data_IF_847631494011
#
_entry.id   IF_847631494011
#
_cell.length_a   1.000
_cell.length_b   1.000
_cell.length_c   1.000
_cell.angle_alpha   90.00
_cell.angle_beta   90.00
_cell.angle_gamma   90.00
#
_symmetry.space_group_name_H-M   'P 1'
#
loop_
_entity.id
_entity.type
_entity.pdbx_description
1 polymer ?
#
# COMPACT_ATOMS: atom_id res chain seq x y z
N UNK A 1 29.93 -0.74 1.60
CA UNK A 1 29.05 -1.32 2.13
C UNK A 1 27.24 -0.80 1.69
N UNK A 2 26.41 -1.73 1.65
CA UNK A 2 25.24 -1.37 0.99
C UNK A 2 24.48 -0.41 1.86
N UNK A 3 24.11 0.49 1.90
CA UNK A 3 23.00 1.59 2.34
C UNK A 3 22.19 1.24 2.56
N UNK A 4 21.60 1.04 1.17
CA UNK A 4 19.94 1.01 0.69
C UNK A 4 19.51 -0.28 0.50
N UNK A 5 18.46 -0.52 0.38
CA UNK A 5 17.77 -2.00 -0.02
C UNK A 5 16.14 -1.68 -0.27
N UNK A 6 16.17 -1.52 -1.68
CA UNK A 6 14.97 -2.10 -2.81
C UNK A 6 14.33 -3.30 -2.48
N UNK A 7 13.14 -3.75 -2.19
CA UNK A 7 12.46 -4.76 -1.91
C UNK A 7 11.71 -4.75 -2.82
N UNK A 8 11.05 -5.10 -3.77
CA UNK A 8 10.30 -5.17 -5.03
C UNK A 8 9.75 -7.11 -4.94
N UNK A 9 8.48 -6.84 -4.63
CA UNK A 9 7.42 -7.87 -4.38
C UNK A 9 6.84 -8.18 -5.89
N UNK A 10 7.13 -9.46 -6.97
CA UNK A 10 6.30 -9.32 -7.84
C UNK A 10 5.49 -10.95 -8.17
N UNK A 11 4.70 -10.48 -8.82
CA UNK A 11 3.60 -11.71 -9.29
C UNK A 11 2.74 -11.69 -10.99
N UNK A 12 3.87 -12.31 -11.96
CA UNK A 12 2.79 -12.26 -13.20
C UNK A 12 3.23 -10.72 -13.91
N UNK A 13 3.89 -10.45 -13.12
CA UNK A 13 4.20 -8.86 -14.26
C UNK A 13 5.36 -8.43 -14.59
N UNK A 14 6.07 -9.20 -15.32
CA UNK A 14 7.66 -8.85 -15.70
C UNK A 14 8.11 -8.14 -16.76
N UNK A 15 6.71 -7.61 -17.56
CA UNK A 15 6.97 -6.36 -17.72
C UNK A 15 7.19 -4.83 -16.85
N UNK A 16 6.34 -4.74 -15.92
CA UNK A 16 6.35 -3.38 -14.78
C UNK A 16 7.45 -3.80 -14.38
N UNK A 17 7.97 -5.20 -13.61
CA UNK A 17 9.17 -5.44 -13.11
C UNK A 17 10.47 -4.98 -13.67
N UNK A 18 10.18 -4.79 -15.43
CA UNK A 18 11.58 -4.37 -15.43
C UNK A 18 11.71 -2.83 -15.70
N UNK A 19 10.82 -2.21 -15.73
CA UNK A 19 10.74 -0.86 -15.75
C UNK A 19 11.10 -0.33 -14.02
N UNK A 20 10.37 -1.19 -13.00
CA UNK A 20 10.60 -1.04 -11.67
C UNK A 20 12.47 -0.89 -11.64
N UNK A 21 13.24 -2.30 -11.60
CA UNK A 21 14.49 -2.45 -11.70
C UNK A 21 15.35 -1.52 -12.08
N UNK A 22 15.15 -1.14 -13.61
CA UNK A 22 15.63 -0.65 -14.65
C UNK A 22 15.46 1.28 -14.16
N UNK A 23 14.46 1.55 -12.85
CA UNK A 23 14.63 3.01 -12.22
C UNK A 23 15.51 2.63 -10.96
N UNK A 24 15.78 1.86 -10.29
CA UNK A 24 16.64 1.47 -9.03
C UNK A 24 18.14 1.72 -10.00
N UNK A 25 18.33 1.07 -11.09
CA UNK A 25 19.66 1.00 -11.46
C UNK A 25 20.14 2.43 -11.99
N UNK A 26 19.00 3.24 -12.04
CA UNK A 26 19.47 4.91 -12.92
C UNK A 26 19.58 5.76 -11.47
N UNK A 27 19.51 5.28 -10.53
CA UNK A 27 19.57 5.97 -9.13
C UNK A 27 21.44 6.51 -9.02
N UNK A 28 21.14 7.93 -8.43
CA UNK A 28 22.57 8.77 -8.29
C UNK A 28 22.84 8.84 -7.18
N UNK A 29 22.38 7.31 -6.05
CA UNK A 29 22.74 7.05 -5.32
C UNK A 29 23.54 5.62 -5.30
N UNK A 30 24.99 5.29 -4.94
CA UNK A 30 25.51 4.13 -6.26
C UNK A 30 25.43 3.40 -4.38
N UNK A 31 25.19 3.24 -3.56
CA UNK A 31 25.42 2.21 -2.33
C UNK A 31 24.01 1.32 -2.33
N UNK A 32 23.14 1.06 -2.83
CA UNK A 32 22.10 0.37 -3.01
C UNK A 32 21.99 -1.64 -3.43
N UNK A 33 20.98 -2.02 -2.85
CA UNK A 33 20.79 -3.66 -3.21
C UNK A 33 19.33 -3.46 -3.95
N UNK A 34 19.16 -4.22 -4.83
CA UNK A 34 17.61 -4.49 -5.34
C UNK A 34 17.22 -6.19 -4.49
N UNK A 35 16.15 -6.85 -4.08
CA UNK A 35 15.85 -7.85 -3.91
C UNK A 35 14.59 -8.23 -4.32
N UNK A 36 14.62 -8.44 -5.55
CA UNK A 36 13.05 -9.11 -6.23
C UNK A 36 12.49 -10.12 -5.20
N UNK A 37 11.15 -10.10 -5.19
CA UNK A 37 10.48 -11.25 -4.43
C UNK A 37 9.70 -11.86 -5.17
N UNK A 38 9.58 -12.78 -6.22
CA UNK A 38 8.70 -13.28 -6.24
C UNK A 38 7.97 -14.41 -6.00
N UNK A 39 6.82 -14.23 -6.14
CA UNK A 39 5.37 -15.31 -5.41
C UNK A 39 5.13 -16.38 -6.12
N UNK A 40 6.21 -16.72 -7.07
CA UNK A 40 5.81 -18.29 -7.62
C UNK A 40 5.15 -17.60 -8.70
N UNK A 41 5.38 -16.69 -9.59
CA UNK A 41 5.29 -16.16 -11.12
C UNK A 41 5.19 -17.47 -11.66
N UNK A 42 4.46 -17.35 -13.20
CA UNK A 42 4.24 -18.32 -13.86
C UNK A 42 4.72 -17.51 -15.82
N UNK A 43 4.83 -16.76 -15.95
CA UNK A 43 4.83 -15.19 -16.78
C UNK A 43 6.73 -15.55 -17.17
N UNK A 44 7.09 -14.62 -17.62
CA UNK A 44 8.29 -14.68 -18.04
C UNK A 44 9.44 -14.10 -16.96
N UNK A 45 8.89 -13.63 -15.65
CA UNK A 45 9.70 -12.56 -14.51
C UNK A 45 11.19 -14.07 -14.50
N UNK A 46 10.87 -15.55 -14.07
CA UNK A 46 12.13 -16.17 -14.13
C UNK A 46 13.14 -15.90 -15.14
N UNK A 47 12.89 -16.11 -16.28
CA UNK A 47 13.77 -16.03 -17.35
C UNK A 47 14.11 -14.86 -17.58
N UNK A 48 13.25 -13.50 -17.23
CA UNK A 48 14.04 -12.13 -17.22
C UNK A 48 14.84 -11.68 -16.34
N UNK A 49 14.58 -12.16 -14.77
CA UNK A 49 15.51 -12.17 -14.01
C UNK A 49 16.74 -13.20 -13.69
N UNK A 50 16.45 -13.97 -14.89
CA UNK A 50 18.48 -14.75 -14.83
C UNK A 50 18.81 -14.05 -16.35
N UNK A 51 18.18 -13.33 -16.76
CA UNK A 51 19.29 -12.29 -17.52
C UNK A 51 20.03 -10.89 -16.48
N UNK A 52 19.79 -10.80 -15.96
CA UNK A 52 20.29 -9.58 -15.01
C UNK A 52 21.64 -10.40 -14.66
N UNK A 53 22.68 -9.26 -14.97
CA UNK A 53 24.44 -9.76 -14.59
C UNK A 53 24.37 -8.69 -13.38
N UNK A 54 23.79 -7.61 -13.03
CA UNK A 54 24.30 -6.63 -12.04
C UNK A 54 24.09 -7.40 -10.71
N UNK A 55 25.32 -7.69 -9.82
CA UNK A 55 25.53 -8.35 -8.55
C UNK A 55 24.87 -7.56 -7.36
N UNK A 56 24.41 -6.69 -7.47
CA UNK A 56 23.37 -5.75 -7.04
C UNK A 56 21.95 -6.19 -6.94
N UNK A 57 21.63 -7.06 -7.35
CA UNK A 57 20.55 -7.49 -7.82
C UNK A 57 20.28 -9.27 -7.53
N UNK A 58 19.49 -9.06 -6.61
CA UNK A 58 19.05 -10.38 -5.79
C UNK A 58 17.88 -10.82 -5.94
N UNK A 59 17.32 -12.39 -6.37
CA UNK A 59 16.14 -13.07 -6.91
C UNK A 59 16.09 -14.36 -5.80
N UNK A 60 14.66 -14.05 -5.03
CA UNK A 60 13.91 -14.68 -4.33
C UNK A 60 12.93 -15.47 -5.10
N UNK A 61 12.47 -16.28 -5.13
CA UNK A 61 11.63 -17.01 -5.81
C UNK A 61 10.77 -18.57 -5.15
N UNK A 62 9.35 -17.96 -4.78
CA UNK A 62 8.94 -18.92 -4.01
C UNK A 62 8.19 -20.22 -4.53
N UNK A 63 7.74 -21.79 -4.52
CA UNK A 63 7.65 -22.44 -5.47
C UNK A 63 5.63 -22.00 -6.10
N UNK A 64 5.26 -21.53 -5.13
CA UNK A 64 3.96 -21.20 -5.13
C UNK A 64 4.01 -19.64 -4.85
N UNK A 65 2.47 -19.24 -5.10
CA UNK A 65 2.14 -17.68 -4.19
C UNK A 65 1.64 -18.12 -2.49
N UNK A 66 2.41 -17.24 -1.86
CA UNK A 66 2.40 -17.52 -0.65
C UNK A 66 1.84 -15.91 -0.10
N UNK A 67 1.43 -15.23 -0.94
CA UNK A 67 0.71 -14.10 -0.48
C UNK A 67 1.88 -12.84 -0.24
N UNK A 68 1.15 -11.32 -0.84
CA UNK A 68 2.34 -10.28 -0.59
C UNK A 68 2.75 -9.99 0.68
N UNK A 69 1.96 -10.21 1.80
CA UNK A 69 2.95 -9.63 2.67
C UNK A 69 3.72 -10.29 3.22
N UNK A 70 3.48 -12.08 3.12
CA UNK A 70 4.35 -13.06 3.65
C UNK A 70 5.69 -13.15 1.94
N UNK A 71 5.36 -12.85 1.17
CA UNK A 71 6.28 -12.61 0.19
C UNK A 71 7.37 -11.56 0.91
N UNK A 72 6.61 -10.16 1.16
CA UNK A 72 7.71 -8.78 1.32
C UNK A 72 8.82 -9.34 2.68
N UNK A 73 7.86 -10.10 3.92
CA UNK A 73 8.81 -10.82 4.74
C UNK A 73 10.18 -11.51 4.70
N UNK A 74 9.85 -12.33 3.51
CA UNK A 74 10.88 -12.85 2.79
C UNK A 74 12.32 -12.53 2.29
N UNK A 75 11.72 -10.95 1.52
CA UNK A 75 12.86 -10.13 1.09
C UNK A 75 13.31 -9.73 1.96
N UNK A 76 12.49 -8.86 3.17
CA UNK A 76 13.11 -7.73 4.18
C UNK A 76 14.02 -8.80 5.19
N UNK A 77 13.75 -10.35 5.31
CA UNK A 77 14.98 -10.89 6.50
C UNK A 77 16.09 -11.57 5.70
N UNK A 78 16.32 -10.91 3.78
CA UNK A 78 17.14 -11.21 3.18
C UNK A 78 18.32 -9.42 2.73
N UNK A 79 17.74 -8.70 3.33
CA UNK A 79 17.45 -7.22 3.12
C UNK A 79 18.84 -6.71 4.28
N UNK A 80 19.79 -6.01 3.64
CA UNK A 80 21.41 -5.69 4.14
C UNK A 80 21.83 -4.35 4.63
N UNK A 81 20.81 -3.40 3.84
CA UNK A 81 21.00 -2.26 3.91
C UNK A 81 20.78 -1.78 5.21
N UNK A 82 21.48 -0.47 5.80
CA UNK A 82 20.98 0.26 6.85
C UNK A 82 19.46 1.20 6.95
N UNK A 83 19.03 1.63 5.47
CA UNK A 83 17.51 1.28 5.04
C UNK A 83 17.28 0.76 4.29
N UNK A 84 15.86 0.71 4.22
CA UNK A 84 14.85 0.08 3.32
C UNK A 84 13.60 0.57 2.83
N UNK A 85 13.24 0.39 1.56
CA UNK A 85 11.90 0.70 0.89
C UNK A 85 11.41 -0.59 0.43
N UNK A 86 10.37 -0.60 0.89
CA UNK A 86 9.07 -1.58 0.01
C UNK A 86 9.07 -0.99 -0.82
N UNK A 87 8.91 -1.12 -2.62
CA UNK A 87 8.83 -0.60 -3.91
C UNK A 87 7.82 -1.83 -4.86
N UNK A 88 6.70 -1.15 -4.85
CA UNK A 88 5.68 -2.32 -5.72
C UNK A 88 6.22 -2.04 -7.21
N UNK A 89 6.25 -3.44 -7.69
CA UNK A 89 7.00 -3.81 -9.64
C UNK A 89 6.12 -3.29 -10.03
N UNK A 90 4.97 -2.21 -10.08
CA UNK A 90 4.16 -1.53 -10.92
C UNK A 90 4.49 0.23 -10.99
N UNK A 91 5.50 0.60 -9.97
CA UNK A 91 5.66 1.82 -9.99
C UNK A 91 7.33 2.07 -10.27
N UNK A 92 7.92 3.39 -10.24
CA UNK A 92 9.61 3.37 -10.70
C UNK A 92 9.66 4.98 -9.47
N UNK A 93 10.55 5.04 -9.64
CA UNK A 93 11.75 6.01 -8.90
C UNK A 93 12.30 7.35 -9.47
N UNK A 94 12.40 8.16 -9.57
CA UNK A 94 12.80 9.07 -10.26
C UNK A 94 14.86 9.31 -9.64
N UNK A 95 15.43 8.97 -10.52
CA UNK A 95 16.63 9.06 -9.91
C UNK A 95 17.61 9.52 -8.95
N UNK A 96 17.00 10.50 -8.33
CA UNK A 96 17.34 10.84 -7.17
C UNK A 96 16.59 10.28 -5.92
N UNK A 97 15.27 9.85 -5.81
CA UNK A 97 15.29 9.47 -4.77
C UNK A 97 16.21 8.79 -3.50
N UNK A 98 17.10 8.17 -3.66
CA UNK A 98 17.61 6.99 -2.83
C UNK A 98 18.35 8.56 -2.09
N UNK A 99 19.32 9.70 -3.39
CA UNK A 99 19.95 10.51 -2.80
C UNK A 99 19.72 11.44 -1.66
N UNK A 100 18.46 12.16 -2.56
CA UNK A 100 17.75 13.00 -1.28
C UNK A 100 17.55 12.18 -0.13
N UNK A 101 16.43 11.10 -0.17
CA UNK A 101 15.83 10.51 1.22
C UNK A 101 17.30 9.96 1.98
N UNK A 102 17.85 9.05 1.53
CA UNK A 102 19.01 9.46 2.44
C UNK A 102 19.59 9.91 3.18
N UNK A 103 20.42 11.37 2.17
CA UNK A 103 20.65 12.35 3.05
C UNK A 103 19.75 12.92 4.17
N UNK A 104 18.45 13.11 4.25
CA UNK A 104 17.86 13.61 4.78
C UNK A 104 17.88 12.63 6.51
N UNK A 105 18.12 10.95 6.22
CA UNK A 105 17.89 10.44 6.99
C UNK A 105 19.61 10.67 7.91
N UNK A 106 20.51 11.11 6.61
CA UNK A 106 21.62 11.30 7.17
C UNK A 106 22.05 12.72 8.09
N UNK A 107 21.40 13.53 8.03
CA UNK A 107 21.64 15.03 8.52
C UNK A 107 20.49 14.94 9.99
N UNK A 108 19.29 14.26 9.53
CA UNK A 108 18.87 14.14 11.02
C UNK A 108 18.34 12.49 11.58
N UNK A 109 19.54 12.57 12.58
CA UNK A 109 19.79 10.73 13.32
C UNK A 109 18.33 10.89 14.14
N UNK A 110 17.23 11.70 14.16
CA UNK A 110 16.15 11.30 15.45
C UNK A 110 15.06 11.39 14.25
N UNK A 111 15.19 11.44 12.84
CA UNK A 111 14.38 10.75 12.03
C UNK A 111 14.19 9.51 11.77
N UNK A 112 12.95 8.93 11.75
CA UNK A 112 12.98 6.68 11.56
C UNK A 112 12.74 6.93 9.73
N UNK A 113 11.99 7.76 9.26
CA UNK A 113 11.54 7.26 8.00
C UNK A 113 11.58 8.64 7.22
N UNK A 114 11.43 8.92 6.06
CA UNK A 114 11.28 10.42 5.00
C UNK A 114 10.56 9.56 4.07
N UNK A 115 9.65 10.51 3.88
CA UNK A 115 8.32 10.12 2.96
C UNK A 115 8.05 11.11 1.96
N UNK A 116 7.93 11.38 0.40
CA UNK A 116 7.90 11.98 -0.66
C UNK A 116 6.82 12.33 -1.72
N UNK A 117 6.04 13.03 -2.29
CA UNK A 117 5.32 13.27 -3.00
C UNK A 117 5.53 12.28 -4.33
N UNK A 118 4.58 11.55 -5.10
CA UNK A 118 4.90 11.27 -6.29
C UNK A 118 3.71 11.55 -7.39
N UNK A 119 4.43 11.28 -9.02
CA UNK A 119 3.54 11.26 -10.20
C UNK A 119 2.82 10.16 -10.02
N UNK A 120 1.87 10.73 -10.65
CA UNK A 120 0.72 9.62 -10.72
C UNK A 120 1.32 9.41 -12.72
N UNK A 121 1.37 8.24 -12.87
CA UNK A 121 1.70 7.63 -14.25
C UNK A 121 0.65 6.50 -14.53
N UNK A 122 0.28 6.45 -16.28
CA UNK A 122 -0.35 5.83 -16.70
C UNK A 122 -0.13 4.43 -17.01
N UNK A 123 -0.46 3.22 -17.60
CA UNK A 123 -0.05 1.86 -18.07
C UNK A 123 0.81 1.97 -19.11
N UNK A 124 1.66 3.39 -20.00
CA UNK A 124 2.17 3.51 -20.94
C UNK A 124 3.41 4.28 -20.35
N UNK A 125 3.42 4.33 -19.01
CA UNK A 125 4.08 4.94 -18.01
C UNK A 125 4.60 6.51 -18.19
N UNK A 126 3.32 7.12 -18.74
CA UNK A 126 3.41 8.39 -19.48
C UNK A 126 3.00 9.68 -17.81
N UNK A 127 3.68 10.54 -17.18
CA UNK A 127 3.00 11.34 -15.98
C UNK A 127 1.55 12.04 -16.79
N UNK A 128 0.57 12.11 -15.04
CA UNK A 128 -0.40 12.37 -15.26
C UNK A 128 -0.53 14.06 -14.93
N UNK A 129 -0.38 15.00 -14.97
CA UNK A 129 -0.23 16.21 -13.84
C UNK A 129 -1.31 16.54 -13.38
N UNK A 130 -2.40 16.27 -14.24
CA UNK A 130 -3.87 16.90 -13.48
C UNK A 130 -4.35 16.07 -12.36
N UNK A 131 -4.05 14.58 -12.69
CA UNK A 131 -4.37 13.69 -11.84
C UNK A 131 -3.10 13.23 -10.39
N UNK A 132 -2.05 13.28 -10.91
CA UNK A 132 -0.99 14.07 -10.07
C UNK A 132 -1.66 14.64 -8.53
N UNK A 133 -1.93 16.09 -9.50
CA UNK A 133 -2.43 17.20 -8.53
C UNK A 133 -3.28 17.11 -7.72
N UNK A 134 -4.56 16.29 -8.62
CA UNK A 134 -5.98 15.92 -7.78
C UNK A 134 -5.57 14.86 -6.78
N UNK A 135 -4.71 13.91 -6.62
CA UNK A 135 -4.03 12.83 -5.74
C UNK A 135 -3.07 13.32 -4.60
N UNK A 136 -2.45 14.39 -4.61
CA UNK A 136 -1.71 15.25 -3.79
C UNK A 136 -2.59 15.76 -2.88
N UNK A 137 -3.49 16.58 -3.83
CA UNK A 137 -4.96 17.26 -3.30
C UNK A 137 -5.88 16.53 -1.99
N UNK A 138 -6.13 15.27 -2.54
CA UNK A 138 -6.98 14.26 -1.69
C UNK A 138 -6.67 13.77 -0.81
N UNK A 139 -5.11 12.95 -0.93
CA UNK A 139 -4.28 12.74 0.19
C UNK A 139 -3.67 13.75 1.34
N UNK A 140 -3.83 15.19 1.03
CA UNK A 140 -3.62 16.27 1.95
C UNK A 140 -2.29 16.33 1.94
N UNK A 141 -1.26 15.99 0.93
CA UNK A 141 0.41 15.96 0.39
C UNK A 141 0.50 17.40 0.19
N UNK A 142 -0.63 17.95 -0.47
CA UNK A 142 -0.36 19.44 -0.43
C UNK A 142 -0.12 20.48 0.16
N UNK A 143 -1.17 20.44 1.81
CA UNK A 143 -0.99 21.25 2.79
C UNK A 143 0.27 20.82 3.81
N UNK A 144 0.80 19.48 3.43
CA UNK A 144 1.96 18.93 4.40
C UNK A 144 3.00 19.60 4.36
N UNK A 145 3.27 20.19 5.46
CA UNK A 145 4.79 20.98 5.24
C UNK A 145 5.75 20.46 4.99
N UNK A 146 6.66 20.65 4.69
CA UNK A 146 8.14 20.17 4.06
C UNK A 146 8.60 20.06 5.71
N UNK A 147 9.71 19.45 6.11
CA UNK A 147 10.27 18.95 7.39
C UNK A 147 9.47 18.09 8.28
N UNK A 148 10.41 17.61 9.34
CA UNK A 148 9.36 16.76 10.29
C UNK A 148 7.82 16.81 10.67
N UNK A 149 6.85 15.48 10.30
CA UNK A 149 5.98 15.44 10.32
C UNK A 149 5.33 15.58 11.88
N UNK A 150 4.70 16.71 12.21
CA UNK A 150 3.73 16.49 13.37
C UNK A 150 2.65 15.46 13.32
N UNK A 151 2.34 15.12 14.50
CA UNK A 151 1.07 14.01 14.32
C UNK A 151 0.96 13.23 13.46
N UNK A 152 2.06 12.40 13.38
CA UNK A 152 2.63 11.21 12.74
C UNK A 152 1.12 10.19 12.64
N UNK A 153 0.51 10.18 13.87
CA UNK A 153 -1.04 8.85 13.34
C UNK A 153 -2.15 9.71 12.90
N UNK A 154 -2.31 11.29 12.71
CA UNK A 154 -3.48 11.59 11.97
C UNK A 154 -2.89 11.82 10.79
N UNK A 155 -1.47 11.69 10.19
CA UNK A 155 -1.45 11.71 9.23
C UNK A 155 -1.10 10.31 8.20
N UNK A 156 -1.15 9.03 8.79
CA UNK A 156 -1.22 8.17 8.71
C UNK A 156 -2.16 7.00 8.62
N UNK A 157 -2.89 7.61 9.55
CA UNK A 157 -4.44 6.51 9.94
C UNK A 157 -5.46 7.57 9.69
N UNK A 158 -5.32 9.03 9.57
CA UNK A 158 -6.56 9.63 9.62
C UNK A 158 -6.54 10.32 7.61
N UNK A 159 -5.29 10.97 7.85
CA UNK A 159 -5.30 11.47 5.71
C UNK A 159 -4.61 10.82 4.66
N UNK A 160 -3.92 9.80 5.56
CA UNK A 160 -3.39 8.65 4.31
C UNK A 160 -2.24 9.02 3.84
N UNK A 161 -1.62 10.64 4.17
CA UNK A 161 -0.81 11.38 3.09
C UNK A 161 0.52 10.57 2.55
N UNK A 162 1.41 9.60 3.48
CA UNK A 162 2.56 9.25 3.39
C UNK A 162 2.00 7.62 2.52
N UNK A 163 3.02 7.76 1.46
CA UNK A 163 2.61 6.44 0.89
C UNK A 163 4.09 5.27 0.88
N UNK A 164 3.99 4.17 1.04
CA UNK A 164 4.63 3.31 1.61
C UNK A 164 6.35 3.49 0.45
N UNK A 165 5.52 3.01 -0.96
CA UNK A 165 6.74 2.91 -1.72
C UNK A 165 7.19 4.60 -2.41
N UNK A 166 6.52 5.37 -1.51
CA UNK A 166 7.42 6.78 -1.71
C UNK A 166 8.15 7.06 -0.57
N UNK A 167 8.88 6.35 0.29
CA UNK A 167 9.09 6.05 1.66
C UNK A 167 10.39 5.48 1.73
N UNK A 168 11.37 5.67 2.30
CA UNK A 168 12.77 5.68 2.77
C UNK A 168 12.62 5.47 4.33
N UNK A 169 12.75 4.06 4.67
CA UNK A 169 12.63 3.90 6.24
C UNK A 169 14.61 3.44 6.74
N UNK A 170 14.96 3.92 8.28
CA UNK A 170 15.82 2.90 9.03
C UNK A 170 15.17 1.53 8.87
N UNK A 171 16.20 0.72 8.84
CA UNK A 171 15.71 -0.79 8.82
C UNK A 171 15.85 -0.91 10.58
N UNK A 172 15.76 -0.60 11.09
CA UNK A 172 15.87 -0.56 12.53
C UNK A 172 14.68 -0.70 13.19
N UNK A 173 14.09 0.16 13.11
CA UNK A 173 12.70 1.04 13.06
C UNK A 173 11.51 0.00 12.28
N UNK A 174 12.11 -0.85 11.29
CA UNK A 174 10.79 -2.29 11.44
C UNK A 174 11.22 -3.35 11.94
N UNK A 175 12.85 -3.49 12.17
CA UNK A 175 12.67 -4.52 13.32
C UNK A 175 12.04 -4.64 14.63
N UNK A 176 11.86 -3.36 15.07
CA UNK A 176 10.91 -3.14 16.34
C UNK A 176 9.81 -2.97 16.66
N UNK A 177 9.34 -3.04 14.93
CA UNK A 177 7.99 -3.65 14.71
C UNK A 177 7.07 -4.37 14.61
N UNK A 178 8.27 -5.59 14.21
CA UNK A 178 8.55 -7.06 12.96
C UNK A 178 7.95 -6.60 11.95
N UNK A 179 8.46 -5.89 11.32
CA UNK A 179 7.88 -5.29 9.76
C UNK A 179 6.69 -5.26 9.81
N UNK A 180 5.79 -6.39 8.21
CA UNK A 180 4.78 -6.80 8.21
C UNK A 180 4.03 -7.74 9.16
N UNK A 181 2.48 -7.57 8.84
CA UNK A 181 1.83 -8.77 9.59
C UNK A 181 1.36 -9.76 8.56
N UNK A 182 1.98 -11.01 8.67
CA UNK A 182 1.80 -11.98 7.93
C UNK A 182 0.35 -12.15 7.47
N UNK A 183 -0.24 -12.59 6.08
CA UNK A 183 -1.51 -12.66 5.82
C UNK A 183 -2.40 -11.63 5.84
N UNK A 184 -1.79 -10.66 5.59
CA UNK A 184 -2.74 -9.30 5.94
C UNK A 184 -2.33 -8.57 3.86
N UNK A 185 -3.10 -8.83 3.08
CA UNK A 185 -2.81 -8.67 1.66
C UNK A 185 -3.00 -7.38 0.84
N UNK A 186 -3.63 -6.11 2.14
CA UNK A 186 -4.31 -5.17 1.17
C UNK A 186 -4.50 -3.93 1.61
N UNK A 187 -4.09 -4.25 3.38
CA UNK A 187 -4.02 -3.58 4.31
C UNK A 187 -2.46 -3.24 4.89
N UNK A 188 -1.75 -4.23 4.70
CA UNK A 188 -0.03 -3.99 5.21
C UNK A 188 0.23 -2.88 5.19
N UNK A 189 0.85 -1.86 4.48
CA UNK A 189 1.35 -0.95 3.98
C UNK A 189 0.80 0.27 5.38
N UNK A 190 -0.76 0.34 5.17
CA UNK A 190 -1.17 1.35 6.18
C UNK A 190 -1.23 0.80 7.90
N UNK A 191 -1.36 -0.83 7.92
CA UNK A 191 -0.67 -1.32 9.42
C UNK A 191 0.49 -0.68 9.96
N UNK A 192 1.19 -0.87 8.83
CA UNK A 192 3.36 -0.62 8.92
C UNK A 192 3.14 0.48 9.40
N UNK A 193 2.56 1.59 8.63
CA UNK A 193 2.44 2.98 9.28
C UNK A 193 2.05 3.42 10.55
N UNK A 194 1.03 2.99 10.67
CA UNK A 194 0.27 3.11 11.98
C UNK A 194 0.94 3.02 13.18
N UNK A 195 1.49 0.90 12.88
CA UNK A 195 2.55 0.64 14.37
C UNK A 195 3.48 1.60 14.25
N UNK A 196 4.51 1.95 13.14
CA UNK A 196 5.54 3.07 13.43
C UNK A 196 4.99 4.37 14.16
N UNK A 197 4.08 4.85 14.07
CA UNK A 197 3.62 6.51 14.21
C UNK A 197 2.93 5.88 15.91
N UNK A 198 2.62 5.03 16.32
CA UNK A 198 2.18 4.80 17.62
C UNK A 198 3.09 4.06 18.45
N UNK A 199 4.48 3.68 17.55
CA UNK A 199 5.75 3.67 18.50
C UNK A 199 6.38 5.07 18.63
N UNK A 200 5.60 5.71 18.17
CA UNK A 200 6.38 7.11 18.55
C UNK A 200 7.65 7.32 17.21
N UNK A 201 7.67 6.92 16.36
CA UNK A 201 8.60 6.71 15.39
C UNK A 201 8.51 8.39 15.02
N UNK A 202 9.56 9.16 13.97
CA UNK A 202 9.52 10.39 13.66
C UNK A 202 9.89 10.59 11.94
N UNK A 203 8.83 11.02 11.32
CA UNK A 203 8.99 11.14 9.83
C UNK A 203 9.18 12.62 9.13
N UNK A 204 10.14 12.48 8.05
CA UNK A 204 9.90 13.97 7.57
C UNK A 204 9.36 13.61 5.96
N UNK A 205 8.86 14.37 5.89
CA UNK A 205 7.76 14.90 4.88
C UNK A 205 8.74 16.02 3.93
N UNK A 206 9.19 15.74 2.15
CA UNK A 206 9.88 16.16 1.27
C UNK A 206 8.77 15.87 0.21
N UNK A 207 8.67 17.26 0.44
CA UNK A 207 7.55 17.91 -0.72
C UNK A 207 8.04 17.64 -2.24
N UNK A 208 8.74 16.87 -2.53
CA UNK A 208 9.10 16.34 -3.83
C UNK A 208 8.48 15.08 -4.33
N UNK A 209 8.27 15.08 -5.62
CA UNK A 209 7.72 14.23 -6.49
C UNK A 209 8.86 12.98 -6.97
N UNK A 210 9.62 12.62 -5.81
CA UNK A 210 10.83 11.33 -6.26
C UNK A 210 10.12 9.94 -6.52
N UNK A 211 8.74 9.36 -6.36
CA UNK A 211 8.73 8.41 -7.13
C UNK A 211 7.52 8.46 -8.54
N UNK A 212 6.85 7.58 -8.57
CA UNK A 212 5.95 7.45 -10.29
C UNK A 212 5.02 6.13 -9.70
N UNK A 213 3.99 6.42 -9.54
CA UNK A 213 2.83 5.40 -8.93
C UNK A 213 1.84 5.55 -9.95
N UNK A 214 1.77 3.97 -10.41
CA UNK A 214 1.44 3.93 -11.45
C UNK A 214 -0.01 3.36 -11.61
N UNK A 215 -1.11 4.06 -12.12
CA UNK A 215 -2.66 4.45 -12.13
C UNK A 215 -3.21 2.80 -13.62
N UNK A 216 -3.92 1.95 -13.18
CA UNK A 216 -3.89 1.09 -14.28
C UNK A 216 -5.34 -0.19 -14.13
N UNK A 217 -5.85 -0.72 -14.96
CA UNK A 217 -7.32 -0.83 -14.73
C UNK A 217 -7.71 -2.49 -13.69
N UNK A 218 -6.49 -3.16 -13.32
CA UNK A 218 -6.42 -3.94 -13.06
C UNK A 218 -6.41 -3.93 -11.35
N UNK A 219 -6.53 -2.44 -10.44
CA UNK A 219 -6.45 -2.14 -9.57
C UNK A 219 -8.03 -1.90 -9.20
N UNK A 220 -9.29 -2.29 -10.33
CA UNK A 220 -10.41 -2.05 -10.06
C UNK A 220 -10.86 -3.01 -10.06
N UNK A 221 -12.90 -3.09 -9.62
CA UNK A 221 -13.40 -4.17 -9.86
C UNK A 221 -13.54 -4.98 -9.11
N UNK A 222 -14.90 -6.00 -8.98
CA UNK A 222 -15.61 -6.22 -7.70
C UNK A 222 -14.63 -7.33 -7.18
N UNK A 223 -13.97 -8.03 -7.99
CA UNK A 223 -13.01 -9.16 -7.58
C UNK A 223 -12.11 -8.54 -6.52
N UNK A 224 -11.61 -7.09 -6.94
CA UNK A 224 -10.34 -6.77 -5.69
C UNK A 224 -10.89 -6.30 -4.53
N UNK A 225 -12.51 -5.48 -4.94
CA UNK A 225 -12.85 -4.85 -3.72
C UNK A 225 -13.47 -5.69 -2.80
N UNK A 226 -13.81 -6.97 -2.63
CA UNK A 226 -13.97 -7.90 -1.36
C UNK A 226 -13.06 -8.15 -0.93
N UNK A 227 -11.93 -8.74 -1.42
CA UNK A 227 -10.61 -9.01 -0.42
C UNK A 227 -9.95 -8.23 0.20
N UNK A 228 -10.06 -6.84 -0.16
CA UNK A 228 -9.53 -5.51 0.61
C UNK A 228 -10.63 -5.16 1.39
N UNK A 229 -11.79 -4.98 1.04
CA UNK A 229 -12.59 -4.78 2.05
C UNK A 229 -13.04 -5.51 3.49
N UNK A 230 -12.16 -7.08 2.48
CA UNK A 230 -12.16 -7.92 4.17
C UNK A 230 -10.95 -7.88 5.33
N UNK A 231 -9.87 -6.99 4.41
CA UNK A 231 -8.39 -7.41 5.50
C UNK A 231 -8.53 -6.11 5.81
N UNK A 232 -9.07 -4.85 5.39
CA UNK A 232 -9.59 -3.19 6.12
C UNK A 232 -10.97 -3.75 7.04
N UNK A 233 -11.48 -4.32 7.04
CA UNK A 233 -12.20 -4.43 8.57
C UNK A 233 -11.41 -5.26 9.32
N UNK A 234 -10.71 -6.57 9.00
CA UNK A 234 -9.46 -7.12 9.77
C UNK A 234 -8.47 -6.07 10.44
N UNK A 235 -7.71 -5.23 9.20
CA UNK A 235 -6.94 -4.26 9.79
C UNK A 235 -7.56 -3.28 10.76
N UNK A 236 -8.39 -2.69 10.58
CA UNK A 236 -9.45 -1.50 11.77
C UNK A 236 -9.60 -2.04 13.00
N UNK A 237 -9.94 -3.66 12.93
CA UNK A 237 -10.39 -4.65 14.09
C UNK A 237 -9.13 -4.43 15.12
N UNK A 238 -7.44 -4.94 14.32
CA UNK A 238 -6.02 -4.68 15.27
C UNK A 238 -6.10 -3.25 16.47
N UNK A 239 -6.98 -2.62 16.32
CA UNK A 239 -6.41 -1.25 16.62
C UNK A 239 -7.37 -1.18 18.06
N UNK A 240 -6.98 -0.74 18.51
CA UNK A 240 -8.38 0.60 19.48
C UNK A 240 -7.57 2.00 19.63
N UNK A 241 -7.74 2.79 19.94
CA UNK A 241 -7.10 3.93 20.15
C UNK A 241 -7.87 4.82 21.29
N UNK A 242 -6.49 4.61 22.67
CA UNK A 242 -6.46 5.59 23.52
C UNK A 242 -7.47 7.54 23.57
N UNK A 243 -7.11 7.63 22.38
CA UNK A 243 -7.66 8.93 21.60
C UNK A 243 -8.78 8.52 21.43
N UNK A 244 -9.96 9.64 21.75
CA UNK A 244 -11.00 9.20 21.85
C UNK A 244 -11.64 9.83 20.17
N UNK A 245 -11.14 10.96 19.69
CA UNK A 245 -11.21 11.14 18.07
C UNK A 245 -10.69 10.08 17.20
N UNK A 246 -9.34 9.94 17.72
CA UNK A 246 -9.47 8.52 16.22
C UNK A 246 -9.77 7.37 16.63
N UNK A 247 -10.13 6.85 17.69
CA UNK A 247 -11.57 5.79 18.10
C UNK A 247 -12.87 6.00 17.74
N UNK A 248 -13.34 7.21 17.46
CA UNK A 248 -14.16 7.61 16.73
C UNK A 248 -13.92 7.69 15.21
N UNK A 249 -13.19 7.53 14.56
CA UNK A 249 -12.71 7.82 13.43
C UNK A 249 -12.23 6.25 12.89
N UNK A 250 -11.95 5.41 13.62
CA UNK A 250 -11.63 4.12 13.32
C UNK A 250 -13.51 3.33 13.09
N UNK A 251 -14.19 3.53 14.47
CA UNK A 251 -15.48 3.08 14.00
C UNK A 251 -16.21 3.60 13.24
N UNK A 252 -16.24 4.76 12.78
CA UNK A 252 -16.61 5.00 11.58
C UNK A 252 -16.32 4.28 9.91
N UNK A 253 -15.10 4.18 10.10
CA UNK A 253 -14.40 3.36 9.20
C UNK A 253 -15.03 1.77 9.03
N UNK A 254 -14.79 1.49 10.18
CA UNK A 254 -14.89 0.09 10.34
C UNK A 254 -16.88 -0.50 9.90
N UNK A 255 -17.56 0.58 10.60
CA UNK A 255 -19.19 0.32 10.25
C UNK A 255 -19.13 0.84 8.79
N UNK A 256 -18.86 1.93 7.88
CA UNK A 256 -19.06 2.07 6.24
C UNK A 256 -18.16 0.80 5.76
N UNK A 257 -17.26 0.29 6.18
CA UNK A 257 -16.04 -0.64 5.56
C UNK A 257 -17.15 -2.01 5.61
N UNK A 258 -17.83 -2.35 6.52
CA UNK A 258 -18.69 -3.56 7.10
C UNK A 258 -20.05 -3.01 6.09
N UNK A 259 -20.68 -2.27 6.27
CA UNK A 259 -21.77 -1.66 5.25
C UNK A 259 -21.41 -2.19 3.21
N UNK A 260 -20.12 -1.35 2.96
CA UNK A 260 -19.89 -1.82 1.76
C UNK A 260 -19.51 -2.94 1.97
N UNK A 261 -18.58 -3.77 2.38
CA UNK A 261 -18.68 -5.23 1.91
C UNK A 261 -19.75 -5.97 1.82
N UNK A 262 -21.06 -5.91 3.00
CA UNK A 262 -21.89 -6.14 2.93
C UNK A 262 -23.23 -6.20 1.78
N UNK A 263 -22.80 -4.68 1.07
CA UNK A 263 -23.52 -4.90 -0.17
C UNK A 263 -22.96 -5.28 -1.62
N UNK A 264 -21.37 -5.77 -1.48
CA UNK A 264 -20.55 -6.44 -2.35
C UNK A 264 -20.80 -7.66 -2.57
N UNK A 265 -20.71 -8.46 -1.06
CA UNK A 265 -21.45 -9.87 -0.92
C UNK A 265 -22.43 -10.09 -1.05
N UNK A 266 -23.63 -9.11 -0.60
CA UNK A 266 -25.16 -9.86 -1.48
C UNK A 266 -25.06 -9.56 -2.90
N UNK A 267 -24.42 -8.55 -3.61
CA UNK A 267 -24.32 -8.37 -4.74
C UNK A 267 -23.99 -9.43 -5.58
N UNK A 268 -22.73 -10.39 -4.88
CA UNK A 268 -22.16 -11.50 -5.43
C UNK A 268 -22.59 -12.68 -5.11
N UNK A 269 -23.79 -13.04 -4.17
CA UNK A 269 -24.82 -13.93 -3.79
C UNK A 269 -24.35 -14.41 -2.18
N UNK A 270 -23.61 -14.04 -1.96
CA UNK A 270 -22.67 -14.74 -0.42
C UNK A 270 -23.90 -13.59 0.41
N UNK A 271 -25.39 -13.79 0.60
CA UNK A 271 -26.39 -13.45 0.95
C UNK A 271 -26.27 -13.52 2.47
N UNK A 272 -25.50 -14.90 3.16
CA UNK A 272 -25.66 -14.73 4.53
C UNK A 272 -24.82 -14.01 5.65
N UNK A 273 -23.99 -13.78 4.92
CA UNK A 273 -22.57 -12.88 5.45
C UNK A 273 -22.67 -11.53 4.99
N UNK A 274 -23.22 -11.25 3.64
CA UNK A 274 -23.93 -10.13 3.58
C UNK A 274 -24.76 -9.07 4.17
N UNK A 275 -25.91 -10.23 4.86
CA UNK A 275 -27.22 -9.13 5.53
C UNK A 275 -26.53 -9.37 6.94
N UNK A 276 -25.77 -9.91 7.56
CA UNK A 276 -24.87 -9.92 8.90
C UNK A 276 -24.16 -8.25 8.54
N UNK A 277 -23.20 -8.47 7.80
CA UNK A 277 -22.56 -6.90 7.71
C UNK A 277 -23.04 -5.80 7.48
N UNK A 278 -24.45 -5.90 6.96
CA UNK A 278 -25.76 -4.64 6.28
C UNK A 278 -25.68 -4.44 8.11
N UNK A 279 -26.48 -5.37 8.95
CA UNK A 279 -26.66 -4.85 10.01
C UNK A 279 -25.49 -4.47 11.13
N UNK A 280 -24.44 -5.01 10.92
CA UNK A 280 -23.23 -3.87 11.59
C UNK A 280 -23.02 -2.32 10.87
N UNK A 281 -23.13 -2.22 9.63
CA UNK A 281 -22.69 -1.04 8.87
C UNK A 281 -24.10 -0.17 8.92
N UNK A 282 -25.50 -0.48 9.82
CA UNK A 282 -26.37 0.33 9.54
C UNK A 282 -26.31 1.55 10.26
N UNK A 283 -24.84 1.49 11.53
CA UNK A 283 -25.15 2.89 11.87
C UNK A 283 -24.89 4.08 11.39
N UNK A 284 -23.82 3.22 10.09
CA UNK A 284 -22.90 4.63 8.83
C UNK A 284 -24.09 4.89 7.90
N UNK A 285 -24.69 4.07 7.22
CA UNK A 285 -26.27 4.40 6.41
C UNK A 285 -27.58 3.13 6.72
N UNK A 286 -28.50 3.84 7.66
CA UNK A 286 -29.27 2.91 7.71
C UNK A 286 -30.07 2.70 6.27
N UNK A 287 -30.07 4.05 5.42
CA UNK A 287 -30.68 3.61 3.84
C UNK A 287 -30.65 2.98 3.27
N UNK A 288 -28.99 2.67 2.80
CA UNK A 288 -27.96 1.50 2.01
C UNK A 288 -28.33 0.71 2.80
N UNK A 289 -28.13 0.62 4.06
CA UNK A 289 -28.00 -1.05 4.66
C UNK A 289 -29.46 -2.07 4.55
N UNK A 290 -30.74 -0.84 4.48
CA UNK A 290 -32.26 -1.41 4.05
C UNK A 290 -32.29 -2.09 2.98
N UNK A 291 -31.67 -1.03 1.75
CA UNK A 291 -31.42 -1.52 0.22
C UNK A 291 -31.33 -2.52 -0.14
N UNK A 292 -29.77 -2.45 0.63
CA UNK A 292 -28.69 -4.09 0.31
C UNK A 292 -29.90 -5.30 1.10
N UNK A 293 -30.51 -5.15 2.28
CA UNK A 293 -31.61 -6.25 2.80
C UNK A 293 -32.61 -6.44 1.61
N UNK A 294 -33.18 -5.94 1.20
CA UNK A 294 -34.52 -5.51 -0.03
C UNK A 294 -33.48 -6.26 -1.11
N UNK A 295 -32.37 -6.01 -1.78
CA UNK A 295 -31.87 -6.32 -2.89
C UNK A 295 -31.60 -8.20 -2.21
N UNK A 296 -31.06 -8.45 -1.26
CA UNK A 296 -31.05 -9.58 -0.84
C UNK A 296 -32.16 -10.68 -1.01
N UNK A 297 -33.33 -9.98 -1.04
CA UNK A 297 -34.32 -10.96 -0.95
C UNK A 297 -34.91 -11.56 -3.24
N UNK A 298 -33.95 -10.91 -3.39
CA UNK A 298 -34.28 -11.05 -5.14
C UNK A 298 -33.43 -12.34 -5.45
N UNK A 299 -33.40 -13.00 -6.45
CA UNK A 299 -32.33 -14.05 -7.05
C UNK A 299 -31.18 -13.25 -7.38
N UNK A 300 -29.95 -14.32 -7.19
CA UNK A 300 -28.50 -13.75 -7.26
C UNK A 300 -28.14 -12.94 -8.46
N UNK A 301 -28.96 -13.46 -9.98
CA UNK A 301 -28.48 -13.28 -10.58
C UNK A 301 -28.96 -11.99 -11.05
N UNK A 302 -29.87 -10.98 -10.51
CA UNK A 302 -30.51 -9.99 -10.83
C UNK A 302 -29.79 -9.09 -9.59
N UNK A 303 -29.40 -8.98 -9.00
CA UNK A 303 -28.88 -7.88 -8.14
C UNK A 303 -27.65 -7.44 -8.99
N UNK A 304 -26.41 -7.86 -9.60
CA UNK A 304 -25.90 -6.71 -10.44
C UNK A 304 -26.60 -5.66 -10.87
N UNK A 305 -27.78 -5.91 -11.40
CA UNK A 305 -28.20 -5.12 -11.94
C UNK A 305 -29.11 -4.04 -11.86
N UNK A 306 -29.70 -5.01 -10.33
CA UNK A 306 -30.58 -3.71 -9.23
C UNK A 306 -29.18 -2.83 -8.79
N UNK A 307 -28.13 -3.14 -8.64
CA UNK A 307 -26.80 -2.53 -7.56
C UNK A 307 -26.51 -1.34 -8.62
N UNK A 308 -26.35 -1.73 -9.66
CA UNK A 308 -26.12 -0.80 -11.15
C UNK A 308 -27.14 0.67 -10.96
N UNK A 309 -28.39 0.28 -10.76
CA UNK A 309 -29.22 1.38 -10.67
C UNK A 309 -29.25 2.47 -9.71
N UNK A 310 -28.72 1.87 -8.68
CA UNK A 310 -28.66 2.43 -7.42
C UNK A 310 -27.35 3.54 -7.43
N UNK A 311 -26.40 3.40 -8.05
CA UNK A 311 -25.03 4.00 -8.75
C UNK A 311 -24.73 4.94 -8.79
#
# INVERSE_FOLDING_TARGET
MVKASVCIPTYNRVHYLAEAIASVQQQTFPDWEVIVCDDGSQDNTPNFMATLTDPRIRYIRHERNIGKSNNMISGYAAAQGEYFIKFDDDDRLTPDFLQKTAAVLEQHPEIDLVSTDHWVINPQSQRQPALTDANSQRWGRTTLPAGPVANLTAQVFVQQSLQIGATLLRKRVLDEVSYMRPNLQNCEDNDLLVRLALMGKQAYYLPERLMEYRFHPEQQGIGRAIPYLQDKIHYLELYQFENAELESIRQQRLRETQLLLGLRLVEVGETRKGKELLKMGKAHSAQKAQIGQLIAAFPPPVRPALFAILR
#
